data_IF_444258828728
#
_entry.id   IF_444258828728
#
_cell.length_a   1.000
_cell.length_b   1.000
_cell.length_c   1.000
_cell.angle_alpha   90.00
_cell.angle_beta   90.00
_cell.angle_gamma   90.00
#
_symmetry.space_group_name_H-M   'P 1'
#
loop_
_entity.id
_entity.type
_entity.pdbx_description
1 polymer ?
#
# COMPACT_ATOMS: atom_id res chain seq x y z
N UNK A 1 -18.99 -2.26 -21.80
CA UNK A 1 -17.22 -2.17 -21.86
C UNK A 1 -16.47 -1.49 -21.80
N UNK A 2 -16.26 -0.85 -21.04
CA UNK A 2 -14.96 0.59 -20.27
C UNK A 2 -13.57 -0.30 -20.25
N UNK A 3 -12.46 -0.24 -21.34
CA UNK A 3 -11.57 -0.59 -21.52
C UNK A 3 -11.09 0.78 -20.40
N UNK A 4 -10.78 0.64 -19.92
CA UNK A 4 -9.94 1.52 -19.08
C UNK A 4 -8.02 1.65 -19.79
N UNK A 5 -7.59 2.38 -20.90
CA UNK A 5 -6.68 2.54 -20.97
C UNK A 5 -5.60 2.55 -20.58
N UNK A 6 -4.97 2.12 -20.06
CA UNK A 6 -3.53 2.38 -18.90
C UNK A 6 -2.85 3.79 -19.45
N UNK A 7 -3.38 4.75 -18.88
CA UNK A 7 -2.97 5.86 -19.10
C UNK A 7 -1.23 6.53 -18.88
N UNK A 8 -0.79 7.05 -19.82
CA UNK A 8 0.71 7.67 -19.83
C UNK A 8 1.24 7.83 -18.37
N UNK A 9 0.03 8.98 -17.85
CA UNK A 9 0.07 9.13 -16.48
C UNK A 9 0.57 7.44 -14.91
N UNK A 10 -0.53 6.42 -15.34
CA UNK A 10 -0.10 5.36 -14.80
C UNK A 10 1.06 4.42 -15.01
N UNK A 11 1.57 4.63 -16.13
CA UNK A 11 2.81 4.24 -16.52
C UNK A 11 3.86 5.47 -15.84
N UNK A 12 4.05 6.52 -15.80
CA UNK A 12 4.42 7.10 -15.27
C UNK A 12 5.05 7.18 -13.96
N UNK A 13 3.41 7.01 -13.15
CA UNK A 13 3.88 6.23 -11.48
C UNK A 13 4.29 5.63 -11.31
N UNK A 14 3.82 4.13 -12.06
CA UNK A 14 4.62 3.00 -12.07
C UNK A 14 6.03 2.66 -12.08
N UNK A 15 6.38 3.69 -13.36
CA UNK A 15 8.07 3.81 -13.58
C UNK A 15 8.94 4.56 -12.13
N UNK A 16 7.69 5.76 -11.77
CA UNK A 16 8.74 6.52 -10.91
C UNK A 16 8.90 5.62 -9.31
N UNK A 17 7.92 4.71 -9.47
CA UNK A 17 7.74 3.92 -8.40
C UNK A 17 8.76 2.84 -8.15
N UNK A 18 8.70 1.99 -9.68
CA UNK A 18 10.07 1.26 -9.77
C UNK A 18 11.41 1.39 -9.51
N UNK A 19 11.64 2.74 -9.93
CA UNK A 19 12.63 3.76 -9.47
C UNK A 19 12.82 4.09 -8.50
N UNK A 20 11.90 4.26 -7.42
CA UNK A 20 12.11 4.21 -6.00
C UNK A 20 12.46 3.14 -5.70
N UNK A 21 11.78 2.12 -5.38
CA UNK A 21 12.14 0.96 -4.93
C UNK A 21 13.64 0.29 -5.55
N UNK A 22 13.96 0.60 -6.32
CA UNK A 22 15.52 0.48 -7.49
C UNK A 22 16.11 1.03 -6.66
N UNK A 23 16.27 2.32 -6.27
CA UNK A 23 17.22 3.56 -5.32
C UNK A 23 16.87 2.71 -3.84
N UNK A 24 15.78 2.63 -3.28
CA UNK A 24 15.81 2.16 -1.84
C UNK A 24 16.55 0.58 -1.80
N UNK A 25 16.28 -0.49 -2.55
CA UNK A 25 17.10 -1.58 -3.04
C UNK A 25 18.80 -1.51 -3.01
N UNK A 26 19.11 -0.66 -3.80
CA UNK A 26 20.43 0.14 -3.69
C UNK A 26 21.31 0.86 -2.70
N UNK A 27 20.34 1.43 -2.31
CA UNK A 27 21.13 2.37 -0.64
C UNK A 27 21.09 1.27 0.51
N UNK A 28 19.85 0.73 0.74
CA UNK A 28 20.17 -0.68 1.64
C UNK A 28 20.94 -1.61 1.47
N UNK A 29 21.24 -1.60 0.04
CA UNK A 29 22.26 -2.85 -0.06
C UNK A 29 23.74 -2.30 0.45
N UNK A 30 24.07 -0.69 -0.12
CA UNK A 30 25.07 -0.75 0.42
C UNK A 30 25.24 0.05 1.77
N UNK A 31 24.29 0.22 2.32
CA UNK A 31 24.18 0.74 3.93
C UNK A 31 24.21 -1.03 4.65
N UNK A 32 23.81 -2.05 4.05
CA UNK A 32 23.87 -3.14 4.79
C UNK A 32 24.04 -4.29 4.54
N UNK A 33 24.94 -5.36 4.94
CA UNK A 33 25.13 -6.68 4.22
C UNK A 33 23.91 -7.58 3.97
N UNK A 34 22.52 -7.22 3.56
CA UNK A 34 21.74 -8.26 3.40
C UNK A 34 21.96 -8.48 1.57
N UNK A 35 21.47 -10.00 2.08
CA UNK A 35 21.48 -10.61 0.60
C UNK A 35 20.10 -9.97 -0.60
N UNK A 36 20.87 -10.38 -1.68
CA UNK A 36 19.89 -9.83 -2.53
C UNK A 36 18.35 -10.52 -2.70
N UNK A 37 18.25 -11.57 -2.04
CA UNK A 37 17.44 -13.05 -1.84
C UNK A 37 16.58 -12.53 -0.49
N UNK A 38 17.07 -11.79 0.31
CA UNK A 38 16.35 -11.37 1.77
C UNK A 38 15.57 -10.43 1.62
N UNK A 39 15.97 -9.27 0.64
CA UNK A 39 15.75 -7.99 0.12
C UNK A 39 14.17 -8.64 -1.05
N UNK A 40 14.17 -9.59 -1.72
CA UNK A 40 13.22 -9.68 -3.00
C UNK A 40 11.99 -10.56 -1.91
N UNK A 41 12.45 -11.78 -0.66
CA UNK A 41 11.53 -12.32 -0.26
C UNK A 41 11.01 -11.08 1.07
N UNK A 42 11.69 -10.15 1.05
CA UNK A 42 10.98 -8.76 1.96
C UNK A 42 10.01 -7.71 1.41
N UNK A 43 10.52 -7.47 -0.33
CA UNK A 43 9.86 -7.21 -1.11
C UNK A 43 8.47 -7.95 -1.65
N UNK A 44 8.51 -9.09 -1.45
CA UNK A 44 7.64 -9.46 -2.24
C UNK A 44 6.27 -9.61 -1.11
N UNK A 45 7.01 -9.96 0.36
CA UNK A 45 6.13 -10.13 1.41
C UNK A 45 5.64 -8.71 1.90
N UNK A 46 6.14 -7.66 1.79
CA UNK A 46 5.42 -6.40 1.88
C UNK A 46 4.42 -6.09 0.74
N UNK A 47 4.45 -6.33 -0.48
CA UNK A 47 3.44 -6.66 -1.34
C UNK A 47 1.93 -7.46 -0.71
N UNK A 48 2.21 -8.34 -0.49
CA UNK A 48 1.32 -9.51 -0.03
C UNK A 48 0.61 -8.94 1.48
N UNK A 49 1.21 -8.24 2.09
CA UNK A 49 0.84 -7.89 3.36
C UNK A 49 -0.05 -6.56 3.23
N UNK A 50 0.93 -5.80 2.18
CA UNK A 50 0.13 -4.41 1.84
C UNK A 50 -1.39 -4.61 0.79
N UNK A 51 -1.59 -5.83 0.67
CA UNK A 51 -2.57 -6.21 -0.26
C UNK A 51 -3.46 -6.94 0.76
N UNK A 52 -3.35 -7.86 1.55
CA UNK A 52 -3.70 -8.44 2.23
C UNK A 52 -4.56 -7.00 3.26
N UNK A 53 -4.04 -6.52 3.86
CA UNK A 53 -4.65 -5.27 4.55
C UNK A 53 -5.67 -4.58 3.90
N UNK A 54 -5.92 -4.71 2.79
CA UNK A 54 -7.26 -4.35 2.20
C UNK A 54 -8.57 -5.02 2.90
N UNK A 55 -8.17 -6.49 3.16
CA UNK A 55 -9.34 -6.86 3.67
C UNK A 55 -9.60 -6.32 5.00
N UNK A 56 -8.78 -5.49 5.98
CA UNK A 56 -9.14 -5.03 7.00
C UNK A 56 -9.84 -3.43 6.56
N UNK A 57 -11.12 -3.35 7.11
CA UNK A 57 -12.34 -2.62 6.66
C UNK A 57 -12.30 -2.06 8.27
N UNK A 58 -12.49 -0.50 8.20
CA UNK A 58 -13.30 0.11 9.64
C UNK A 58 -14.03 1.44 8.62
N UNK A 59 -15.76 1.80 9.84
CA UNK A 59 -16.75 1.81 9.28
C UNK A 59 -17.02 2.72 10.33
N UNK A 60 -17.24 4.14 9.99
CA UNK A 60 -17.71 4.96 10.78
C UNK A 60 -18.60 6.35 9.99
N UNK A 61 -18.90 7.28 10.80
CA UNK A 61 -19.83 8.56 10.39
C UNK A 61 -18.88 9.57 10.51
N UNK A 62 -19.06 10.71 9.48
CA UNK A 62 -18.38 11.78 9.29
C UNK A 62 -19.78 12.92 8.54
N UNK A 63 -20.01 13.57 9.54
CA UNK A 63 -21.44 14.25 9.86
C UNK A 63 -22.77 13.40 8.82
N UNK A 64 -22.98 13.93 7.81
CA UNK A 64 -24.08 13.55 7.14
C UNK A 64 -23.21 12.33 6.24
N UNK A 65 -22.84 11.68 6.27
CA UNK A 65 -21.79 11.05 5.25
C UNK A 65 -21.45 9.54 6.20
N UNK A 66 -21.67 8.48 5.36
CA UNK A 66 -21.21 7.04 5.83
C UNK A 66 -19.94 6.89 5.58
N UNK A 67 -18.62 6.81 6.03
CA UNK A 67 -17.52 6.16 5.61
C UNK A 67 -16.84 5.54 6.23
N UNK A 68 -16.35 4.44 4.75
CA UNK A 68 -15.94 3.38 4.90
C UNK A 68 -14.54 3.43 4.77
N UNK A 69 -13.55 2.83 5.39
CA UNK A 69 -12.31 2.93 4.88
C UNK A 69 -11.47 1.52 5.01
N UNK A 70 -10.67 1.21 4.64
CA UNK A 70 -9.63 -0.08 4.11
C UNK A 70 -8.49 0.25 3.93
N UNK A 71 -7.47 -0.69 4.46
CA UNK A 71 -6.49 -0.77 4.44
C UNK A 71 -5.86 -0.63 6.21
N UNK A 72 -4.83 -1.08 6.20
CA UNK A 72 -4.02 -1.42 7.96
C UNK A 72 -2.36 -1.07 7.97
N UNK A 73 -1.86 -0.56 8.39
CA UNK A 73 -2.07 0.67 9.58
C UNK A 73 -2.88 1.62 8.89
N UNK A 74 -2.28 2.31 7.80
CA UNK A 74 -3.48 3.65 7.58
C UNK A 74 -4.26 3.03 6.49
N UNK A 75 -5.08 3.47 6.84
CA UNK A 75 -6.44 3.77 5.52
C UNK A 75 -5.63 3.86 4.02
N UNK A 76 -6.01 3.13 3.27
CA UNK A 76 -5.79 3.95 1.91
C UNK A 76 -6.99 3.67 0.67
N UNK A 77 -7.90 3.03 0.75
CA UNK A 77 -8.86 3.24 0.30
C UNK A 77 -10.12 3.74 1.33
N UNK A 78 -10.53 5.05 0.27
CA UNK A 78 -11.61 5.59 1.93
C UNK A 78 -12.93 5.33 0.53
N UNK A 79 -13.66 5.19 1.18
CA UNK A 79 -15.58 5.56 0.58
C UNK A 79 -16.71 5.80 1.12
N UNK A 80 -16.80 7.09 0.79
CA UNK A 80 -18.13 7.97 1.34
C UNK A 80 -19.16 7.47 0.66
N UNK A 81 -20.70 7.14 1.68
CA UNK A 81 -21.80 7.53 0.89
C UNK A 81 -22.74 8.66 1.75
N UNK A 82 -23.39 9.48 1.29
CA UNK A 82 -24.44 10.46 1.41
C UNK A 82 -25.67 9.84 1.97
N UNK A 83 -25.61 9.79 3.44
CA UNK A 83 -26.92 9.60 4.58
C UNK A 83 -27.96 10.15 4.29
N UNK A 84 -27.85 11.66 3.63
CA UNK A 84 -29.45 12.20 3.21
C UNK A 84 -30.29 11.68 2.05
N UNK A 85 -29.15 10.89 1.01
CA UNK A 85 -29.78 10.51 -0.40
C UNK A 85 -29.11 9.04 -0.53
N UNK A 86 -29.40 8.19 0.16
CA UNK A 86 -28.71 6.67 -0.11
C UNK A 86 -29.20 6.36 -1.60
N UNK A 87 -30.51 6.75 -2.33
CA UNK A 87 -30.57 6.23 -3.76
C UNK A 87 -30.09 6.66 -4.78
N UNK A 88 -28.92 8.34 -4.61
CA UNK A 88 -28.11 8.63 -5.97
C UNK A 88 -26.83 7.12 -5.85
N UNK A 89 -26.98 6.69 -6.99
CA UNK A 89 -26.58 4.87 -7.23
C UNK A 89 -25.06 4.94 -6.91
N UNK A 90 -24.51 4.88 -5.80
CA UNK A 90 -22.66 4.21 -5.83
C UNK A 90 -22.36 5.15 -4.34
N UNK A 91 -21.32 4.33 -4.01
CA UNK A 91 -20.50 4.87 -3.07
C UNK A 91 -19.84 6.67 -3.41
N UNK A 92 -20.82 7.68 -3.38
CA UNK A 92 -20.21 8.67 -4.30
C UNK A 92 -19.19 9.21 -4.12
N UNK A 93 -18.07 8.35 -3.51
CA UNK A 93 -16.91 8.69 -3.46
C UNK A 93 -15.62 7.93 -3.34
N UNK A 94 -15.10 7.22 -4.01
CA UNK A 94 -13.97 6.01 -3.64
C UNK A 94 -12.36 6.96 -4.10
N UNK A 95 -11.61 6.98 -2.63
CA UNK A 95 -10.60 7.40 -2.64
C UNK A 95 -9.68 6.79 -2.02
N UNK A 96 -8.58 6.30 -3.75
CA UNK A 96 -7.03 6.13 -3.12
C UNK A 96 -5.92 7.14 -2.47
N UNK A 97 -5.71 6.60 -1.38
CA UNK A 97 -4.50 7.70 -0.95
C UNK A 97 -3.35 6.84 -0.70
N UNK A 98 -2.92 7.04 -2.05
CA UNK A 98 -1.68 6.79 -2.88
C UNK A 98 -0.21 6.93 -2.03
N UNK A 99 -0.57 7.74 -1.17
CA UNK A 99 0.91 7.99 0.12
C UNK A 99 0.92 7.13 0.98
N UNK A 100 -0.62 7.10 1.92
CA UNK A 100 -0.88 5.95 2.57
C UNK A 100 -0.91 4.08 2.32
N UNK A 101 -1.03 4.03 1.01
CA UNK A 101 -0.92 2.75 0.35
C UNK A 101 0.93 2.73 0.00
N UNK A 102 1.72 3.63 -0.12
CA UNK A 102 3.23 3.71 -0.36
C UNK A 102 3.98 3.67 1.06
N UNK A 103 3.27 4.55 2.10
CA UNK A 103 4.01 4.30 3.79
C UNK A 103 3.55 3.14 4.23
N UNK A 104 2.24 2.22 3.96
CA UNK A 104 2.24 1.01 4.24
C UNK A 104 2.77 -0.19 3.54
N UNK A 105 3.38 0.38 2.49
CA UNK A 105 3.85 -0.70 1.61
C UNK A 105 5.54 -0.87 2.63
N UNK A 106 6.11 0.53 2.56
CA UNK A 106 7.53 0.03 3.05
C UNK A 106 7.38 0.22 4.52
N UNK A 107 6.31 0.40 5.39
CA UNK A 107 5.97 -0.21 6.67
C UNK A 107 6.37 -1.81 6.90
N UNK A 108 5.69 -2.71 6.09
CA UNK A 108 5.52 -3.94 5.55
C UNK A 108 6.74 -4.37 4.81
N UNK A 109 7.84 -3.80 4.49
CA UNK A 109 8.63 -4.12 3.72
C UNK A 109 9.85 -4.09 5.02
N UNK A 110 9.63 -3.34 5.39
CA UNK A 110 11.15 -2.68 6.88
C UNK A 110 10.55 -4.20 7.59
N UNK A 111 9.41 -4.52 8.45
CA UNK A 111 8.42 -5.16 8.98
C UNK A 111 9.39 -6.58 8.31
N UNK A 112 8.83 -7.17 7.04
CA UNK A 112 9.23 -8.60 6.65
C UNK A 112 10.94 -8.61 6.89
N UNK A 113 11.84 -7.61 6.29
CA UNK A 113 12.81 -7.36 6.48
C UNK A 113 13.96 -7.82 7.33
N UNK A 114 13.09 -6.76 8.37
CA UNK A 114 14.09 -6.97 10.33
C UNK A 114 13.42 -8.73 10.64
N UNK A 115 12.11 -8.91 10.57
CA UNK A 115 12.02 -10.30 11.09
C UNK A 115 13.00 -11.41 9.88
N UNK A 116 13.17 -11.01 8.94
CA UNK A 116 13.58 -12.61 8.23
C UNK A 116 15.12 -12.18 8.35
N UNK A 117 15.86 -11.08 9.43
CA UNK A 117 17.18 -10.81 9.47
C UNK A 117 17.15 -11.38 11.20
N UNK A 118 15.93 -11.29 11.64
CA UNK A 118 16.08 -12.07 12.89
C UNK A 118 15.84 -13.47 12.88
N UNK A 119 15.06 -14.22 12.04
CA UNK A 119 15.35 -15.41 11.63
C UNK A 119 16.43 -16.40 11.06
N UNK A 120 17.43 -15.19 10.39
CA UNK A 120 17.99 -16.01 9.45
C UNK A 120 19.54 -16.11 10.87
N UNK A 121 19.72 -15.21 11.80
CA UNK A 121 20.79 -14.74 12.97
C UNK A 121 21.40 -13.63 12.37
N UNK A 122 21.17 -12.78 11.65
CA UNK A 122 21.61 -11.59 11.01
C UNK A 122 21.36 -10.82 12.57
N UNK A 123 22.73 -10.44 13.04
CA UNK A 123 22.64 -8.88 14.13
C UNK A 123 22.19 -7.88 13.45
N UNK A 124 21.08 -6.94 13.70
CA UNK A 124 20.40 -6.01 13.05
C UNK A 124 21.06 -4.58 12.59
#
# INVERSE_FOLDING_TARGET
MIHRNFTFTEFFYISVFLLFLIFLFRIIKKQRQWSSRSLLISLMGGIILTVLSLLYSEGGYSGMFEVKSYGFPRQFIEQMRSIEKPNLTGWDRTVFLKFNFIQNLILYFLLVLNVTNLLTGRKI
#
